data_IF_018208009809
#
_entry.id   IF_018208009809
#
_cell.length_a   1.000
_cell.length_b   1.000
_cell.length_c   1.000
_cell.angle_alpha   90.00
_cell.angle_beta   90.00
_cell.angle_gamma   90.00
#
_symmetry.space_group_name_H-M   'P 1'
#
loop_
_entity.id
_entity.type
_entity.pdbx_description
1 polymer ?
#
# COMPACT_ATOMS: atom_id res chain seq x y z
N UNK A 1 21.14 -15.36 -39.96
CA UNK A 1 22.33 -15.32 -38.71
C UNK A 1 21.61 -15.64 -37.90
N UNK A 2 21.03 -16.63 -36.80
CA UNK A 2 20.81 -16.52 -36.05
C UNK A 2 21.72 -16.46 -34.58
N UNK A 3 21.53 -15.49 -33.38
CA UNK A 3 21.99 -15.54 -32.11
C UNK A 3 21.51 -16.14 -31.52
N UNK A 4 21.45 -17.26 -30.71
CA UNK A 4 21.53 -18.05 -29.59
C UNK A 4 21.51 -17.17 -28.67
N UNK A 5 20.28 -17.63 -27.86
CA UNK A 5 19.91 -17.54 -26.29
C UNK A 5 20.63 -18.22 -25.73
N UNK A 6 22.26 -17.90 -24.93
CA UNK A 6 22.61 -18.31 -23.54
C UNK A 6 21.90 -18.77 -22.75
N UNK A 7 21.72 -19.82 -22.40
CA UNK A 7 20.73 -20.42 -21.37
C UNK A 7 21.48 -19.49 -20.41
N UNK A 8 20.60 -19.44 -18.85
CA UNK A 8 21.13 -18.96 -17.99
C UNK A 8 21.43 -20.43 -17.04
N UNK A 9 22.64 -20.49 -16.42
CA UNK A 9 23.04 -21.69 -15.91
C UNK A 9 22.19 -21.63 -15.01
N UNK A 10 21.40 -22.53 -13.89
CA UNK A 10 20.81 -22.66 -12.98
C UNK A 10 21.88 -22.31 -11.55
N UNK A 11 21.66 -21.99 -10.92
CA UNK A 11 22.12 -21.48 -9.49
C UNK A 11 22.28 -23.07 -8.93
N UNK A 12 23.36 -23.48 -8.60
CA UNK A 12 23.33 -24.85 -7.29
C UNK A 12 22.63 -24.62 -6.53
N UNK A 13 21.24 -25.13 -5.73
CA UNK A 13 20.59 -24.77 -4.69
C UNK A 13 21.54 -24.89 -3.83
N UNK A 14 21.65 -23.66 -2.98
CA UNK A 14 22.59 -24.17 -1.64
C UNK A 14 21.50 -24.89 -0.94
N UNK A 15 21.63 -25.94 -0.32
CA UNK A 15 20.69 -26.49 0.82
C UNK A 15 20.53 -25.41 1.79
N UNK A 16 19.94 -25.30 2.39
CA UNK A 16 19.79 -24.35 3.44
C UNK A 16 19.58 -24.84 4.51
N UNK A 17 21.34 -25.62 5.04
CA UNK A 17 21.93 -25.77 6.39
C UNK A 17 20.78 -25.91 7.88
N UNK A 18 19.95 -26.36 8.19
CA UNK A 18 19.32 -26.24 9.24
C UNK A 18 20.35 -25.37 10.18
N UNK A 19 19.95 -24.45 10.75
CA UNK A 19 20.77 -23.88 11.99
C UNK A 19 21.19 -24.65 13.10
N UNK A 20 22.08 -24.68 13.88
CA UNK A 20 22.39 -25.96 14.50
C UNK A 20 21.42 -25.39 16.05
N UNK A 21 20.42 -26.22 16.11
CA UNK A 21 20.00 -26.10 17.68
C UNK A 21 20.82 -26.35 18.56
N UNK A 22 20.89 -25.04 19.39
CA UNK A 22 21.85 -24.71 20.51
C UNK A 22 22.82 -23.63 20.21
N UNK A 23 22.45 -22.86 19.38
CA UNK A 23 23.21 -21.36 19.81
C UNK A 23 23.38 -20.95 21.14
N UNK A 24 24.24 -19.97 20.88
CA UNK A 24 24.48 -19.49 22.54
C UNK A 24 23.80 -18.48 23.01
N UNK A 25 22.84 -18.83 24.29
CA UNK A 25 22.34 -17.84 24.89
C UNK A 25 22.89 -16.32 24.54
N UNK A 26 21.46 -15.26 23.84
CA UNK A 26 22.48 -14.29 23.60
C UNK A 26 23.08 -13.65 24.72
N UNK A 27 22.27 -13.44 25.92
CA UNK A 27 22.15 -12.77 26.91
C UNK A 27 21.38 -11.71 26.79
N UNK A 28 21.32 -10.94 28.14
CA UNK A 28 20.96 -9.27 28.35
C UNK A 28 21.55 -8.75 27.39
N UNK A 29 20.25 -8.09 26.23
CA UNK A 29 20.79 -7.41 25.54
C UNK A 29 20.89 -7.87 23.84
N UNK A 30 21.07 -8.89 23.74
CA UNK A 30 20.85 -9.95 22.78
C UNK A 30 19.85 -9.90 21.87
N UNK A 31 19.83 -10.58 20.66
CA UNK A 31 19.22 -10.49 20.09
C UNK A 31 17.47 -11.13 20.02
N UNK A 32 17.28 -11.83 20.91
CA UNK A 32 16.20 -11.90 21.98
C UNK A 32 15.42 -10.46 22.15
N UNK A 33 15.98 -9.53 22.65
CA UNK A 33 15.66 -8.31 23.00
C UNK A 33 15.71 -7.54 21.82
N UNK A 34 15.81 -7.26 20.66
CA UNK A 34 15.50 -6.44 19.89
C UNK A 34 14.63 -5.69 19.92
N UNK A 35 14.82 -4.40 20.14
CA UNK A 35 13.55 -2.91 20.13
C UNK A 35 12.95 -3.12 18.97
N UNK A 36 11.26 -3.75 19.18
CA UNK A 36 10.61 -3.69 18.17
C UNK A 36 9.91 -1.70 18.25
N UNK A 37 9.92 -1.09 17.04
CA UNK A 37 9.29 0.33 17.44
C UNK A 37 7.89 0.00 17.69
N UNK A 38 7.75 0.87 18.01
CA UNK A 38 6.13 1.23 18.82
C UNK A 38 5.79 1.64 17.12
N UNK A 39 4.35 0.93 16.74
CA UNK A 39 3.68 1.57 15.43
C UNK A 39 2.80 2.12 15.92
N UNK A 40 1.92 3.05 15.85
CA UNK A 40 1.05 3.59 15.53
C UNK A 40 0.20 4.56 15.06
N UNK A 41 -1.39 4.57 14.91
CA UNK A 41 -2.13 5.21 14.16
C UNK A 41 -2.99 6.28 14.72
N UNK A 42 -2.27 6.43 15.93
CA UNK A 42 -2.85 7.68 16.94
C UNK A 42 -1.81 8.89 17.03
N UNK A 43 -2.09 10.18 16.57
CA UNK A 43 -0.95 11.07 16.52
C UNK A 43 -1.57 11.64 18.17
N UNK A 44 -2.58 11.12 19.13
CA UNK A 44 -2.05 11.86 20.53
C UNK A 44 -0.91 11.51 21.61
N UNK A 45 -0.70 10.51 21.12
CA UNK A 45 0.54 8.87 22.30
C UNK A 45 2.08 9.04 21.11
N UNK A 46 2.68 8.36 21.86
CA UNK A 46 4.19 8.18 21.85
C UNK A 46 3.84 7.04 19.99
N UNK A 47 4.74 6.66 19.48
CA UNK A 47 6.44 7.96 19.09
C UNK A 47 5.49 9.05 18.63
N UNK A 48 6.20 9.73 18.92
CA UNK A 48 6.19 11.48 18.13
C UNK A 48 6.21 11.42 17.04
N UNK A 49 5.48 11.93 15.86
CA UNK A 49 5.72 11.96 14.79
C UNK A 49 6.83 12.34 14.06
N UNK A 50 7.54 12.18 12.93
CA UNK A 50 8.84 12.73 12.39
C UNK A 50 8.06 13.89 11.84
N UNK A 51 8.45 15.12 12.19
CA UNK A 51 8.52 16.58 11.32
C UNK A 51 8.09 16.49 9.80
N UNK A 52 8.98 15.95 9.06
CA UNK A 52 9.31 15.26 7.68
C UNK A 52 7.52 15.08 6.97
N UNK A 53 6.81 14.31 7.87
CA UNK A 53 5.43 14.32 8.03
C UNK A 53 3.91 14.64 7.66
N UNK A 54 4.95 15.73 8.04
CA UNK A 54 3.73 16.97 8.29
C UNK A 54 2.88 16.98 7.38
N UNK A 55 2.76 17.00 5.88
CA UNK A 55 1.84 16.90 5.14
C UNK A 55 1.21 15.94 4.70
N UNK A 56 1.50 15.06 5.60
CA UNK A 56 0.40 13.25 5.19
C UNK A 56 0.08 13.01 6.67
N UNK A 57 0.10 13.82 7.72
CA UNK A 57 -0.02 13.17 9.27
C UNK A 57 -1.67 13.38 9.01
N UNK A 58 -2.76 14.21 8.52
CA UNK A 58 -4.03 13.98 8.47
C UNK A 58 -4.40 12.92 7.59
N UNK A 59 -3.79 12.20 7.06
CA UNK A 59 -3.95 10.73 6.75
C UNK A 59 -3.79 9.62 7.99
N UNK A 60 -3.01 9.57 9.11
CA UNK A 60 -2.67 8.92 9.75
C UNK A 60 -4.20 8.49 10.90
N UNK A 61 -4.27 7.29 11.03
CA UNK A 61 -5.69 6.62 11.21
C UNK A 61 -5.49 5.19 10.81
N UNK A 62 -6.79 4.79 11.48
CA UNK A 62 -7.80 3.94 10.86
C UNK A 62 -9.27 4.13 9.89
N UNK A 63 -9.15 3.82 8.92
CA UNK A 63 -10.36 4.43 8.27
C UNK A 63 -11.07 3.22 7.98
N UNK A 64 -12.31 3.48 7.89
CA UNK A 64 -13.47 2.18 7.33
C UNK A 64 -14.59 2.81 6.47
N UNK A 65 -14.98 2.08 5.59
CA UNK A 65 -16.20 2.54 4.85
C UNK A 65 -16.61 1.11 3.62
N UNK A 66 -16.93 1.86 2.41
CA UNK A 66 -17.62 1.20 1.26
C UNK A 66 -17.34 1.83 -0.20
N UNK A 67 -17.17 1.56 -0.88
CA UNK A 67 -16.33 1.90 -2.55
C UNK A 67 -17.31 1.22 -3.67
N UNK A 68 -17.42 1.51 -3.97
CA UNK A 68 -17.86 1.37 -6.17
C UNK A 68 -16.32 1.03 -6.42
N UNK A 69 -16.79 -0.16 -7.30
CA UNK A 69 -15.69 -0.45 -8.28
C UNK A 69 -16.16 -0.60 -9.49
N UNK A 70 -15.60 -0.54 -10.73
CA UNK A 70 -15.52 -1.66 -11.92
C UNK A 70 -14.36 -1.41 -12.62
N UNK A 71 -14.57 -2.11 -13.94
CA UNK A 71 -13.63 -1.89 -15.34
C UNK A 71 -14.42 -2.85 -16.41
N UNK A 72 -13.78 -2.07 -17.82
CA UNK A 72 -13.96 -2.80 -18.92
C UNK A 72 -14.58 -4.51 -19.00
N UNK A 73 -13.18 -5.08 -18.22
CA UNK A 73 -13.43 -6.61 -18.44
C UNK A 73 -13.89 -7.47 -17.48
N UNK A 74 -14.73 -6.51 -16.11
CA UNK A 74 -15.27 -6.95 -15.12
C UNK A 74 -16.84 -6.67 -14.85
N UNK A 75 -17.94 -7.23 -14.48
CA UNK A 75 -18.87 -6.78 -13.91
C UNK A 75 -18.20 -4.97 -12.87
N UNK A 76 -19.31 -4.40 -12.41
CA UNK A 76 -19.12 -3.49 -11.46
C UNK A 76 -19.36 -4.40 -10.02
N UNK A 77 -19.11 -3.91 -9.03
CA UNK A 77 -19.34 -4.67 -8.07
C UNK A 77 -18.91 -3.48 -6.60
N UNK A 78 -19.81 -3.29 -5.41
CA UNK A 78 -19.43 -2.83 -4.17
C UNK A 78 -18.57 -3.71 -3.31
N UNK A 79 -17.76 -2.72 -2.25
CA UNK A 79 -16.54 -3.24 -1.75
C UNK A 79 -16.28 -2.92 0.06
N UNK A 80 -16.40 -3.24 0.62
CA UNK A 80 -16.26 -2.98 2.08
C UNK A 80 -14.57 -2.64 2.18
N UNK A 81 -14.45 -1.79 3.02
CA UNK A 81 -12.74 -1.24 3.36
C UNK A 81 -12.61 -1.23 4.56
N UNK A 82 -11.20 -1.59 4.87
CA UNK A 82 -10.65 -0.73 5.96
C UNK A 82 -9.16 -0.12 5.20
N UNK A 83 -8.55 0.95 6.03
CA UNK A 83 -7.39 1.61 5.03
C UNK A 83 -6.68 1.67 6.98
N UNK A 84 -5.04 1.63 7.16
CA UNK A 84 -4.79 2.20 7.79
C UNK A 84 -3.32 2.74 7.71
N UNK A 85 -3.08 3.88 8.28
CA UNK A 85 -1.57 4.98 8.21
C UNK A 85 -1.17 4.49 9.52
N UNK A 86 -0.05 4.29 9.46
CA UNK A 86 0.98 4.40 11.41
C UNK A 86 1.83 4.66 10.57
N UNK A 87 2.41 5.50 11.62
CA UNK A 87 4.10 5.81 12.01
C UNK A 87 4.73 5.33 13.31
N UNK A 88 6.41 5.49 13.32
CA UNK A 88 6.76 4.98 14.63
C UNK A 88 7.75 5.62 14.76
N UNK A 89 7.68 7.29 14.57
CA UNK A 89 8.44 8.38 14.48
C UNK A 89 9.76 8.38 13.34
N UNK A 90 9.56 7.72 12.36
CA UNK A 90 10.38 7.26 11.40
C UNK A 90 9.68 8.50 9.99
N UNK A 91 10.89 8.86 9.46
CA UNK A 91 10.17 9.58 8.03
C UNK A 91 9.23 8.89 7.42
N UNK A 92 7.99 8.06 6.90
CA UNK A 92 7.53 7.35 6.55
C UNK A 92 6.23 7.02 7.10
N UNK A 93 5.09 6.83 6.66
CA UNK A 93 3.58 6.39 7.22
C UNK A 93 4.01 4.68 6.72
N UNK A 94 3.57 3.54 7.58
CA UNK A 94 3.24 2.22 7.33
C UNK A 94 1.58 2.62 6.34
N UNK A 95 1.49 1.76 5.34
CA UNK A 95 0.06 1.74 4.96
C UNK A 95 -0.31 0.68 4.47
N UNK A 96 -1.53 0.12 5.27
CA UNK A 96 -2.45 -1.50 5.06
C UNK A 96 -3.89 -0.88 4.87
N UNK A 97 -3.97 -1.83 3.39
CA UNK A 97 -5.39 -1.63 2.85
C UNK A 97 -5.92 -2.85 2.64
N UNK A 98 -7.39 -3.62 3.13
CA UNK A 98 -7.32 -4.65 3.07
C UNK A 98 -9.32 -4.45 2.40
N UNK A 99 -9.95 -4.81 1.35
CA UNK A 99 -11.09 -4.73 1.00
C UNK A 99 -11.78 -6.22 0.95
N UNK A 100 -13.16 -6.15 0.75
CA UNK A 100 -14.05 -7.17 0.44
C UNK A 100 -15.34 -6.86 -0.50
N UNK A 101 -15.80 -7.79 -1.24
CA UNK A 101 -16.56 -8.03 -1.66
C UNK A 101 -18.18 -7.56 -1.06
N UNK A 102 -18.77 -7.03 -1.28
CA UNK A 102 -20.06 -6.81 -1.02
C UNK A 102 -21.27 -7.63 -1.73
N UNK A 103 -22.30 -8.34 -1.09
CA UNK A 103 -23.33 -8.53 -1.96
C UNK A 103 -24.64 -7.05 -1.87
N UNK A 104 -25.23 -7.37 -2.60
CA UNK A 104 -26.43 -6.32 -2.84
C UNK A 104 -26.90 -6.20 -1.65
N UNK A 105 -27.30 -6.66 -0.83
CA UNK A 105 -27.54 -6.40 0.33
C UNK A 105 -26.91 -6.07 1.97
N UNK A 106 -25.33 -5.60 0.97
CA UNK A 106 -24.06 -5.10 2.16
C UNK A 106 -23.46 -6.12 2.99
N UNK A 107 -24.00 -7.39 2.82
CA UNK A 107 -23.21 -8.42 3.19
C UNK A 107 -21.78 -8.69 2.77
N UNK A 108 -21.36 -9.01 3.79
CA UNK A 108 -19.72 -9.69 3.09
C UNK A 108 -19.49 -11.01 2.57
N UNK A 109 -19.18 -10.94 1.51
CA UNK A 109 -19.18 -12.36 0.33
C UNK A 109 -17.78 -12.73 0.42
N UNK A 110 -16.78 -11.88 0.58
CA UNK A 110 -15.48 -12.54 0.43
C UNK A 110 -14.24 -11.38 0.24
N UNK A 111 -12.84 -11.88 0.95
CA UNK A 111 -11.99 -11.03 0.92
C UNK A 111 -11.50 -10.91 -0.71
N UNK A 112 -11.16 -9.44 -1.06
CA UNK A 112 -10.89 -8.98 -2.56
C UNK A 112 -9.77 -8.49 -2.26
N UNK A 113 -8.81 -7.17 -2.68
CA UNK A 113 -7.75 -6.99 -2.49
C UNK A 113 -7.27 -6.83 -1.26
N UNK A 114 -6.22 -6.46 -1.12
CA UNK A 114 -5.02 -6.64 -0.15
C UNK A 114 -3.91 -5.57 -0.58
N UNK A 115 -3.64 -4.67 0.53
CA UNK A 115 -2.20 -3.29 -0.58
C UNK A 115 -1.05 -3.12 0.79
N UNK A 116 -0.06 -3.31 0.72
CA UNK A 116 1.14 -3.37 1.89
C UNK A 116 1.66 -2.01 1.60
N UNK A 117 2.40 -0.92 1.83
CA UNK A 117 3.06 -0.33 2.17
C UNK A 117 3.89 0.72 2.80
N UNK A 118 4.68 2.07 2.21
CA UNK A 118 5.04 3.12 2.84
C UNK A 118 4.53 4.26 1.80
N UNK A 119 4.07 5.35 2.53
CA UNK A 119 4.25 6.85 2.02
C UNK A 119 5.40 7.57 2.78
N UNK A 120 6.08 8.15 2.31
CA UNK A 120 7.42 9.03 2.40
C UNK A 120 7.74 10.16 2.35
N UNK A 121 8.20 11.24 2.46
CA UNK A 121 8.39 12.43 1.90
C UNK A 121 9.35 12.34 0.77
N UNK A 122 8.88 13.28 -0.14
CA UNK A 122 9.58 13.61 -1.50
C UNK A 122 10.43 14.08 -1.48
N UNK A 123 11.57 14.69 -2.50
CA UNK A 123 12.32 15.35 -2.79
C UNK A 123 12.31 16.64 -2.23
N UNK A 124 11.15 17.42 -2.77
CA UNK A 124 11.31 19.02 -3.00
C UNK A 124 9.64 18.94 -1.71
N UNK A 125 9.59 20.49 -0.99
CA UNK A 125 8.00 20.22 -0.25
C UNK A 125 6.94 20.20 -1.21
N UNK A 126 5.81 19.26 -0.20
CA UNK A 126 5.08 18.85 -0.90
C UNK A 126 4.78 17.69 -1.73
N UNK A 127 5.93 17.43 -1.94
CA UNK A 127 6.29 15.97 -3.06
C UNK A 127 5.95 15.36 -1.72
N UNK A 128 5.72 13.84 -2.05
CA UNK A 128 5.97 12.29 -1.58
C UNK A 128 6.27 10.81 -2.40
N UNK A 129 6.74 10.24 -2.14
CA UNK A 129 6.29 8.77 -3.04
C UNK A 129 5.64 7.63 -2.31
N UNK A 130 4.84 6.92 -2.88
CA UNK A 130 4.47 5.80 -2.25
C UNK A 130 4.72 4.52 -2.84
N UNK A 131 5.13 3.64 -2.39
CA UNK A 131 5.74 2.16 -2.37
C UNK A 131 4.66 1.28 -1.50
N UNK A 132 3.98 0.27 -3.01
CA UNK A 132 2.62 -0.24 -2.69
C UNK A 132 3.26 -1.97 -2.94
N UNK A 133 2.40 -2.86 -2.34
CA UNK A 133 3.10 -4.18 -2.71
C UNK A 133 1.74 -4.90 -2.81
N UNK A 134 1.34 -5.91 -3.73
CA UNK A 134 -0.24 -6.35 -3.88
C UNK A 134 0.22 -7.95 -3.81
N UNK A 135 -0.69 -8.79 -3.06
CA UNK A 135 -0.81 -10.27 -3.14
C UNK A 135 -1.17 -11.29 -4.30
N UNK A 136 -1.03 -10.17 -5.67
CA UNK A 136 -1.57 -10.56 -6.76
C UNK A 136 -0.37 -10.41 -7.43
N UNK A 137 0.74 -10.19 -7.08
CA UNK A 137 2.03 -10.13 -7.76
C UNK A 137 2.48 -8.44 -8.33
N UNK A 138 2.21 -7.74 -8.22
CA UNK A 138 1.79 -6.19 -8.57
C UNK A 138 2.90 -5.73 -7.51
N UNK A 139 3.80 -4.76 -7.95
CA UNK A 139 4.66 -3.50 -7.06
C UNK A 139 4.29 -2.54 -7.87
N UNK A 140 4.31 -1.18 -7.14
CA UNK A 140 4.24 0.07 -7.35
C UNK A 140 5.10 1.13 -6.58
N UNK A 141 5.38 2.11 -7.56
CA UNK A 141 6.28 3.16 -7.24
C UNK A 141 5.60 3.83 -7.84
N UNK A 142 4.89 5.13 -6.68
CA UNK A 142 4.15 6.50 -7.35
C UNK A 142 5.08 7.54 -6.95
N UNK A 143 5.28 8.25 -7.83
CA UNK A 143 5.06 10.03 -7.30
C UNK A 143 3.93 10.25 -7.12
N UNK A 144 4.11 11.43 -6.21
CA UNK A 144 2.60 11.99 -5.37
C UNK A 144 3.05 13.21 -4.94
N UNK A 145 1.77 14.30 -4.82
CA UNK A 145 2.19 15.69 -4.82
C UNK A 145 1.36 16.46 -4.01
N UNK A 146 1.34 16.75 -2.46
CA UNK A 146 0.06 17.34 -2.06
C UNK A 146 -1.36 19.05 -3.14
N UNK A 147 -2.01 18.57 -2.97
CA UNK A 147 -2.70 19.33 -4.44
C UNK A 147 -3.18 20.73 -3.29
N UNK A 148 -4.00 20.10 -1.71
CA UNK A 148 -4.19 20.88 -0.81
C UNK A 148 -4.19 20.69 0.56
N UNK A 149 -4.18 21.16 1.83
CA UNK A 149 -3.74 20.51 3.37
C UNK A 149 -4.56 19.29 3.10
N UNK A 150 -5.33 18.98 2.28
CA UNK A 150 -6.30 17.65 2.79
C UNK A 150 -6.33 17.26 1.48
N UNK A 151 -5.58 17.38 0.46
CA UNK A 151 -5.77 16.28 -0.69
C UNK A 151 -4.71 15.98 -1.49
N UNK A 152 -4.41 14.68 -1.78
CA UNK A 152 -3.22 13.75 -2.34
C UNK A 152 -3.25 13.50 -3.42
N UNK A 153 -2.69 13.28 -4.54
CA UNK A 153 -2.39 12.74 -5.96
C UNK A 153 -1.26 12.52 -6.13
N UNK A 154 -1.52 10.85 -6.78
CA UNK A 154 -0.22 10.12 -7.01
C UNK A 154 -0.44 9.63 -8.40
N UNK A 155 0.74 9.49 -9.11
CA UNK A 155 0.74 8.67 -10.53
C UNK A 155 1.87 7.92 -10.40
N UNK A 156 1.38 6.83 -11.06
CA UNK A 156 2.73 5.64 -11.26
C UNK A 156 3.69 5.63 -11.64
N UNK A 157 4.84 5.52 -11.29
CA UNK A 157 6.27 6.00 -11.96
C UNK A 157 6.65 4.59 -12.78
N UNK A 158 6.50 3.51 -11.53
CA UNK A 158 6.99 2.36 -12.03
C UNK A 158 5.97 1.32 -11.57
N UNK A 159 5.64 0.14 -12.22
CA UNK A 159 4.74 -0.88 -12.07
C UNK A 159 5.82 -2.16 -12.61
N UNK A 160 6.01 -2.64 -11.25
CA UNK A 160 6.49 -4.22 -11.76
C UNK A 160 5.55 -5.36 -11.37
N UNK A 161 5.70 -6.18 -12.28
CA UNK A 161 4.93 -7.69 -12.28
C UNK A 161 5.60 -8.63 -12.35
N UNK A 162 5.21 -9.56 -11.11
CA UNK A 162 5.13 -10.61 -11.36
C UNK A 162 5.30 -11.66 -12.42
N UNK A 163 5.37 -12.76 -12.61
CA UNK A 163 5.32 -13.20 -14.65
C UNK A 163 4.20 -13.92 -14.11
N UNK A 164 3.35 -14.10 -12.94
CA UNK A 164 1.93 -14.91 -13.34
C UNK A 164 0.73 -13.43 -12.97
N UNK A 165 1.02 -12.12 -12.69
CA UNK A 165 0.47 -11.05 -12.88
C UNK A 165 -0.33 -10.80 -13.79
N UNK A 166 -1.91 -10.41 -13.67
CA UNK A 166 -2.21 -9.63 -14.57
C UNK A 166 -1.71 -8.48 -15.11
N UNK A 167 -1.88 -7.98 -16.36
CA UNK A 167 -1.23 -6.92 -16.64
C UNK A 167 -1.95 -5.48 -16.26
N UNK A 168 -1.37 -4.62 -15.39
CA UNK A 168 -1.37 -3.15 -15.27
C UNK A 168 -0.11 -1.97 -15.84
N UNK A 169 -0.47 -1.54 -16.05
CA UNK A 169 0.36 -0.62 -16.35
C UNK A 169 0.72 0.65 -16.04
N UNK A 170 -0.52 0.91 -15.23
CA UNK A 170 -0.44 2.54 -14.66
C UNK A 170 -1.73 2.34 -14.11
N UNK A 171 -1.40 3.65 -12.62
CA UNK A 171 -2.76 3.84 -11.99
C UNK A 171 -2.15 5.21 -11.61
N UNK A 172 -3.45 6.12 -11.63
CA UNK A 172 -4.06 7.24 -11.17
C UNK A 172 -4.58 7.29 -9.69
N UNK A 173 -3.87 7.67 -8.67
CA UNK A 173 -4.91 8.02 -6.95
C UNK A 173 -5.41 9.56 -6.96
N UNK A 174 -6.54 9.57 -6.69
CA UNK A 174 -6.41 10.71 -5.89
C UNK A 174 -7.53 10.53 -4.38
N UNK A 175 -6.82 11.03 -3.13
CA UNK A 175 -7.28 11.13 -1.88
C UNK A 175 -7.59 12.44 -1.36
N UNK A 176 -8.69 12.55 -0.85
CA UNK A 176 -8.43 14.14 0.06
C UNK A 176 -10.00 13.63 0.53
N UNK A 177 -9.63 14.24 1.73
CA UNK A 177 -10.46 14.42 3.11
C UNK A 177 -10.85 15.66 3.21
N UNK A 178 -12.71 15.25 3.02
CA UNK A 178 -13.87 16.09 3.16
C UNK A 178 -14.58 15.76 4.07
N UNK A 179 -15.06 16.92 5.04
CA UNK A 179 -16.27 16.71 6.26
C UNK A 179 -15.49 15.63 7.10
N UNK A 180 -14.71 15.23 7.25
CA UNK A 180 -13.68 14.84 8.06
C UNK A 180 -13.74 13.32 7.76
N UNK A 181 -14.17 12.92 6.50
CA UNK A 181 -14.06 11.01 5.89
C UNK A 181 -12.45 10.99 4.66
N UNK A 182 -12.40 10.13 4.84
CA UNK A 182 -11.11 9.82 3.65
C UNK A 182 -12.04 9.09 2.46
N UNK A 183 -12.31 10.32 1.14
CA UNK A 183 -12.81 10.09 0.22
C UNK A 183 -11.05 9.69 -0.96
N UNK A 184 -11.22 8.48 -1.50
CA UNK A 184 -10.59 8.23 -3.44
C UNK A 184 -11.08 8.02 -4.65
N UNK A 185 -10.20 8.35 -5.46
CA UNK A 185 -11.00 7.72 -6.90
C UNK A 185 -9.34 7.05 -7.10
N UNK A 186 -9.44 6.12 -7.51
CA UNK A 186 -8.53 5.30 -8.89
C UNK A 186 -8.85 4.84 -10.03
N UNK A 187 -7.81 5.44 -10.96
CA UNK A 187 -8.04 5.23 -12.40
C UNK A 187 -6.95 3.95 -12.55
N UNK A 188 -7.21 3.66 -13.15
CA UNK A 188 -6.50 2.23 -13.78
C UNK A 188 -5.74 2.11 -15.17
N UNK A 189 -4.66 1.69 -15.55
CA UNK A 189 -4.51 0.91 -16.83
C UNK A 189 -4.35 -0.47 -16.84
N UNK A 190 -4.76 -1.10 -17.62
CA UNK A 190 -4.51 -2.51 -17.62
C UNK A 190 -5.49 -3.27 -18.84
N UNK A 191 -4.83 -4.62 -18.53
CA UNK A 191 -5.05 -5.54 -19.31
C UNK A 191 -5.64 -5.11 -20.82
N UNK A 192 -4.88 -4.38 -21.26
CA UNK A 192 -5.17 -3.47 -22.94
C UNK A 192 -6.32 -2.62 -22.80
N UNK A 193 -6.36 -1.95 -21.89
CA UNK A 193 -7.71 -0.70 -21.41
C UNK A 193 -6.96 0.22 -21.09
N UNK A 194 -7.10 1.46 -21.39
CA UNK A 194 -6.35 2.90 -21.37
C UNK A 194 -6.64 2.70 -19.92
N UNK A 195 -5.92 4.41 -19.49
CA UNK A 195 -6.14 5.04 -18.07
C UNK A 195 -7.49 5.61 -18.06
N UNK A 196 -8.36 4.86 -17.03
CA UNK A 196 -9.92 5.04 -17.14
C UNK A 196 -10.20 5.06 -15.49
N UNK A 197 -11.61 5.30 -15.20
CA UNK A 197 -11.83 5.12 -13.40
C UNK A 197 -12.08 3.33 -13.32
N UNK A 198 -11.50 2.97 -12.29
CA UNK A 198 -11.84 1.63 -11.93
C UNK A 198 -12.66 1.86 -9.92
N UNK A 199 -11.91 2.55 -8.70
CA UNK A 199 -12.58 2.79 -7.84
C UNK A 199 -12.55 3.81 -7.38
N UNK A 200 -13.62 3.75 -6.52
CA UNK A 200 -14.26 5.11 -5.73
C UNK A 200 -14.52 4.71 -4.29
N UNK A 201 -14.09 5.21 -3.33
CA UNK A 201 -14.93 5.08 -2.15
C UNK A 201 -14.84 6.01 -1.13
N UNK A 202 -15.65 5.89 0.24
CA UNK A 202 -15.69 7.04 1.58
C UNK A 202 -15.63 5.77 2.35
N UNK A 203 -14.50 6.52 3.20
CA UNK A 203 -14.25 5.99 4.44
C UNK A 203 -14.33 6.79 5.58
N UNK A 204 -14.91 6.04 6.97
CA UNK A 204 -15.05 7.54 8.23
C UNK A 204 -13.61 6.93 9.02
N UNK A 205 -12.90 7.89 10.02
CA UNK A 205 -12.26 7.32 10.62
C UNK A 205 -12.75 6.27 11.90
N UNK A 206 -12.46 5.66 12.13
CA UNK A 206 -12.61 4.90 13.00
C UNK A 206 -11.67 4.92 14.31
N UNK A 207 -10.56 5.34 14.04
CA UNK A 207 -9.50 5.15 15.28
C UNK A 207 -8.40 6.36 14.93
N UNK A 208 -7.32 7.35 15.68
CA UNK A 208 -6.69 8.12 15.20
C UNK A 208 -6.91 9.40 15.78
#
# INVERSE_FOLDING_TARGET
MGRGLRGVQGVPGAALSRPPTGGPDPGPGGWADLPLPAETADLRGDPEPHPALAPLLPLVGVWRGTGHGGYPTIADFDYGQQVRFAHDGRPFLHYESRAWLLGADGTVLRPAAREVGWWRPGAAAGEFEVLLAHPTGIVEIYLGRLRSPNQWELSTDVVARAATAKEVTGNRRLYGIVDGALLYAVDMAAVGQPLQPHLAARLERVDG
#
